data_IF_948737540185
#
_entry.id   IF_948737540185
#
_cell.length_a   1.000
_cell.length_b   1.000
_cell.length_c   1.000
_cell.angle_alpha   90.00
_cell.angle_beta   90.00
_cell.angle_gamma   90.00
#
_symmetry.space_group_name_H-M   'P 1'
#
loop_
_entity.id
_entity.type
_entity.pdbx_description
1 polymer ?
#
# COMPACT_ATOMS: atom_id res chain seq x y z
N UNK A 1 6.56 9.26 11.63
CA UNK A 1 5.21 9.18 10.34
C UNK A 1 5.94 10.11 9.20
N UNK A 2 6.37 10.24 8.32
CA UNK A 2 7.08 11.09 7.00
C UNK A 2 6.24 12.33 6.86
N UNK A 3 6.61 13.48 6.96
CA UNK A 3 5.51 14.37 6.56
C UNK A 3 4.84 14.58 5.58
N UNK A 4 5.84 13.78 4.20
CA UNK A 4 4.91 13.22 3.36
C UNK A 4 3.43 12.76 3.41
N UNK A 5 3.92 11.77 3.78
CA UNK A 5 3.13 10.26 4.36
C UNK A 5 1.31 11.32 4.81
N UNK A 6 1.96 12.28 6.04
CA UNK A 6 1.30 13.12 7.08
C UNK A 6 0.48 13.87 5.68
N UNK A 7 1.04 15.01 4.46
CA UNK A 7 0.65 15.60 3.56
C UNK A 7 -0.47 14.73 2.39
N UNK A 8 -0.39 13.75 2.20
CA UNK A 8 -0.90 12.53 1.06
C UNK A 8 -2.10 12.33 2.08
N UNK A 9 -1.99 11.87 3.19
CA UNK A 9 -3.01 12.05 3.90
C UNK A 9 -4.32 12.96 4.14
N UNK A 10 -3.51 14.16 4.56
CA UNK A 10 -4.63 15.25 4.61
C UNK A 10 -5.32 15.80 3.60
N UNK A 11 -4.44 15.51 2.14
CA UNK A 11 -5.18 15.63 0.66
C UNK A 11 -5.82 14.54 0.36
N UNK A 12 -6.46 13.53 1.39
CA UNK A 12 -7.44 12.26 0.81
C UNK A 12 -6.79 11.54 -0.36
N UNK A 13 -5.49 11.47 -0.53
CA UNK A 13 -4.70 10.57 -1.71
C UNK A 13 -4.69 9.30 -0.83
N UNK A 14 -4.34 8.97 0.22
CA UNK A 14 -4.26 7.94 1.41
C UNK A 14 -4.62 7.57 2.25
N UNK A 15 -5.35 6.19 2.65
CA UNK A 15 -6.37 6.43 3.70
C UNK A 15 -5.18 5.03 4.84
N UNK A 16 -5.25 5.39 6.07
CA UNK A 16 -4.82 4.98 6.63
C UNK A 16 -5.85 3.89 7.43
N UNK A 17 -4.98 2.64 7.28
CA UNK A 17 -6.49 1.73 7.43
C UNK A 17 -5.38 0.93 8.90
N UNK A 18 -6.29 0.43 9.45
CA UNK A 18 -6.26 0.03 11.17
C UNK A 18 -5.23 -1.67 10.73
N UNK A 19 -4.36 -1.60 11.17
CA UNK A 19 -3.67 -3.18 11.25
C UNK A 19 -4.38 -4.29 11.52
N UNK A 20 -4.95 -4.15 12.84
CA UNK A 20 -6.14 -5.04 13.16
C UNK A 20 -7.53 -5.31 12.52
N UNK A 21 -7.43 -4.86 11.53
CA UNK A 21 -8.81 -4.66 10.55
C UNK A 21 -8.99 -5.56 9.81
N UNK A 22 -7.53 -6.18 9.63
CA UNK A 22 -6.89 -7.20 8.91
C UNK A 22 -7.45 -8.61 9.66
N UNK A 23 -7.37 -10.06 8.87
CA UNK A 23 -7.38 -10.92 9.43
C UNK A 23 -7.60 -12.07 8.13
N UNK A 24 -7.25 -13.31 8.67
CA UNK A 24 -7.14 -14.72 7.56
C UNK A 24 -5.94 -14.06 6.71
N UNK A 25 -4.84 -13.86 7.32
CA UNK A 25 -3.38 -13.69 6.27
C UNK A 25 -3.20 -15.25 5.64
N UNK A 26 -2.80 -15.20 4.59
CA UNK A 26 -2.21 -16.23 3.63
C UNK A 26 -1.09 -15.67 2.98
N UNK A 27 0.50 -15.89 2.96
CA UNK A 27 1.11 -15.60 2.17
C UNK A 27 0.75 -16.20 0.89
N UNK A 28 1.08 -15.08 -0.21
CA UNK A 28 0.40 -16.12 -2.06
C UNK A 28 2.07 -15.36 -3.01
N UNK A 29 2.87 -15.00 -2.50
CA UNK A 29 4.08 -14.36 -3.35
C UNK A 29 4.94 -14.06 -2.36
N UNK A 30 6.31 -14.75 -2.53
CA UNK A 30 7.59 -13.63 -1.66
C UNK A 30 8.26 -13.30 -2.93
N UNK A 31 8.48 -12.04 -2.93
CA UNK A 31 10.04 -11.36 -4.23
C UNK A 31 11.26 -11.25 -3.60
N UNK A 32 11.89 -10.55 -4.20
CA UNK A 32 13.16 -10.35 -3.79
C UNK A 32 13.22 -9.34 -3.05
N UNK A 33 12.00 -8.25 -2.97
CA UNK A 33 12.30 -6.82 -2.00
C UNK A 33 10.92 -6.88 -1.73
N UNK A 34 9.80 -8.14 -1.48
CA UNK A 34 8.47 -7.95 -1.57
C UNK A 34 7.77 -8.93 -1.02
N UNK A 35 6.42 -9.12 -0.24
CA UNK A 35 6.20 -9.93 0.46
C UNK A 35 4.93 -9.71 -0.08
N UNK A 36 3.67 -10.55 -0.98
CA UNK A 36 2.05 -10.37 -1.34
C UNK A 36 1.49 -11.39 -0.10
N UNK A 37 0.28 -11.03 0.71
CA UNK A 37 -0.32 -11.59 1.32
C UNK A 37 -2.23 -11.46 0.87
N UNK A 38 -2.91 -12.39 0.68
CA UNK A 38 -3.99 -12.24 0.88
C UNK A 38 -4.52 -12.09 2.55
N UNK A 39 -5.56 -11.03 2.75
CA UNK A 39 -6.18 -11.14 3.80
C UNK A 39 -7.71 -10.69 4.00
N UNK A 40 -8.61 -10.95 4.63
CA UNK A 40 -10.18 -10.21 4.54
C UNK A 40 -10.13 -8.85 5.44
N UNK A 41 -10.05 -7.81 5.08
CA UNK A 41 -10.32 -6.23 5.60
C UNK A 41 -11.48 -6.35 5.97
N UNK A 42 -11.99 -6.18 7.55
CA UNK A 42 -13.18 -5.78 8.15
C UNK A 42 -13.72 -4.43 7.92
N UNK A 43 -12.67 -3.50 6.96
CA UNK A 43 -13.27 -1.86 7.12
C UNK A 43 -13.50 -1.97 5.94
N UNK A 44 -12.72 -2.43 4.78
CA UNK A 44 -13.30 -3.13 3.60
C UNK A 44 -14.71 -3.80 3.08
N UNK A 45 -14.86 -4.77 3.97
CA UNK A 45 -15.56 -5.58 4.28
C UNK A 45 -15.36 -6.50 2.56
N UNK A 46 -14.18 -7.05 2.36
CA UNK A 46 -14.03 -7.71 1.25
C UNK A 46 -12.36 -8.72 1.78
N UNK A 47 -12.40 -9.43 0.73
CA UNK A 47 -10.71 -9.68 0.29
C UNK A 47 -10.00 -8.91 -0.25
N UNK A 48 -8.48 -8.51 0.55
CA UNK A 48 -7.52 -7.62 -0.08
C UNK A 48 -6.39 -8.18 -0.36
N UNK A 49 -5.31 -8.04 -1.24
CA UNK A 49 -4.44 -8.54 -0.98
C UNK A 49 -3.35 -6.75 -0.88
N UNK A 50 -2.77 -7.88 0.33
CA UNK A 50 -1.61 -6.59 0.83
C UNK A 50 -0.11 -7.09 0.38
N UNK A 51 0.60 -6.44 0.36
CA UNK A 51 1.61 -5.94 -0.40
C UNK A 51 2.78 -5.14 0.57
N UNK A 52 3.63 -6.01 0.48
CA UNK A 52 5.01 -5.05 1.63
C UNK A 52 5.69 -4.35 0.82
N UNK A 53 5.92 -2.81 1.45
CA UNK A 53 6.82 -2.23 0.39
C UNK A 53 8.32 -2.52 1.55
N UNK A 54 9.14 -2.25 0.68
CA UNK A 54 10.73 -2.69 0.95
C UNK A 54 11.01 -1.17 0.64
N UNK A 55 11.01 0.06 1.93
CA UNK A 55 11.61 1.34 1.90
C UNK A 55 13.06 0.77 2.28
N UNK A 56 13.80 0.95 1.41
CA UNK A 56 15.17 0.97 0.94
C UNK A 56 15.55 2.69 1.55
N UNK A 57 16.11 2.58 3.29
CA UNK A 57 16.06 3.86 3.91
C UNK A 57 17.49 4.25 3.87
N UNK A 58 18.28 3.56 2.69
CA UNK A 58 19.54 4.01 2.08
C UNK A 58 19.31 5.10 1.38
N UNK A 59 18.46 4.83 0.57
CA UNK A 59 18.43 5.76 -1.11
C UNK A 59 17.58 7.38 -0.52
N UNK A 60 17.16 7.22 0.67
CA UNK A 60 16.81 8.83 1.37
C UNK A 60 15.26 8.40 1.44
N UNK A 61 14.16 9.40 2.05
CA UNK A 61 13.18 9.96 2.04
C UNK A 61 12.63 9.49 -0.09
N UNK A 62 12.76 9.82 -0.60
CA UNK A 62 12.89 9.99 -2.43
C UNK A 62 12.40 8.31 -2.42
N UNK A 63 12.29 7.38 -2.31
CA UNK A 63 12.34 5.69 -2.41
C UNK A 63 10.17 5.53 -2.08
N UNK A 64 9.91 6.19 -0.97
CA UNK A 64 8.79 5.93 -0.98
C UNK A 64 7.81 7.05 -1.59
N UNK A 65 7.97 8.30 -1.66
CA UNK A 65 7.51 9.06 -2.58
C UNK A 65 7.22 8.62 -4.03
N UNK A 66 8.46 8.15 -4.71
CA UNK A 66 8.52 7.59 -5.95
C UNK A 66 7.29 6.48 -5.74
N UNK A 67 7.52 5.60 -4.99
CA UNK A 67 6.11 5.03 -5.23
C UNK A 67 4.54 5.29 -4.93
N UNK A 68 4.53 6.52 -3.55
CA UNK A 68 3.14 7.46 -4.26
C UNK A 68 2.93 7.70 -5.09
N UNK A 69 3.53 8.26 -6.06
CA UNK A 69 3.80 8.78 -6.98
C UNK A 69 3.02 8.44 -8.24
N UNK A 70 3.92 6.58 -8.62
CA UNK A 70 3.65 6.18 -9.21
C UNK A 70 2.29 5.61 -8.85
N UNK A 71 1.86 5.04 -7.85
CA UNK A 71 0.27 4.88 -7.81
C UNK A 71 -0.49 5.95 -7.93
N UNK A 72 -0.52 6.93 -7.50
CA UNK A 72 -1.18 8.10 -8.16
C UNK A 72 -1.08 8.70 -10.02
N UNK A 73 -0.07 7.98 -10.53
CA UNK A 73 -0.11 8.01 -11.89
C UNK A 73 -0.76 7.15 -12.54
N UNK A 74 -1.48 5.88 -12.16
CA UNK A 74 -2.20 5.02 -12.49
C UNK A 74 -3.48 5.16 -11.86
N UNK A 75 -4.17 5.67 -12.71
CA UNK A 75 -5.41 6.46 -12.45
C UNK A 75 -6.48 4.75 -12.31
N UNK A 76 -7.72 4.67 -11.45
CA UNK A 76 -8.17 3.39 -12.11
C UNK A 76 -8.48 3.53 -13.40
N UNK A 77 -8.02 2.24 -14.07
CA UNK A 77 -8.62 1.69 -15.53
C UNK A 77 -8.62 0.21 -14.90
N UNK A 78 -9.41 -0.26 -16.35
CA UNK A 78 -10.01 -1.88 -15.90
C UNK A 78 -8.51 -2.98 -16.13
N UNK A 79 -7.71 -2.76 -16.71
CA UNK A 79 -6.20 -3.01 -16.83
C UNK A 79 -5.39 -3.04 -15.70
N UNK A 80 -5.18 -1.95 -15.73
CA UNK A 80 -4.47 -1.70 -13.63
C UNK A 80 -4.98 -1.95 -12.40
N UNK A 81 -3.75 -2.72 -11.75
CA UNK A 81 -4.58 -2.71 -10.24
C UNK A 81 -4.81 -1.80 -9.41
N UNK A 82 -6.12 -1.20 -8.99
CA UNK A 82 -6.36 -0.23 -8.25
C UNK A 82 -5.97 -0.30 -6.52
N UNK A 83 -5.13 0.40 -6.00
CA UNK A 83 -4.57 0.03 -4.72
C UNK A 83 -6.07 1.28 -4.01
N UNK A 84 -6.02 0.49 -2.83
CA UNK A 84 -6.63 1.43 -1.83
C UNK A 84 -6.04 2.20 -0.65
#
# INVERSE_FOLDING_TARGET
MSELIQEEINRGHIYPIEYNSFSNFKEISTGQHDKVFCAYCEDLRRAVTLKTMYIDLSLGPDGLEREIQFMKSVKSHENFIQCF
#
